data_IF_970060029417
#
_entry.id   IF_970060029417
#
_cell.length_a   1.000
_cell.length_b   1.000
_cell.length_c   1.000
_cell.angle_alpha   90.00
_cell.angle_beta   90.00
_cell.angle_gamma   90.00
#
_symmetry.space_group_name_H-M   'P 1'
#
loop_
_entity.id
_entity.type
_entity.pdbx_description
1 polymer ?
#
# COMPACT_ATOMS: atom_id res chain seq x y z
N UNK A 1 0.56 0.20 9.89
CA UNK A 1 0.58 -0.35 8.27
C UNK A 1 2.53 -0.27 8.00
N UNK A 2 3.28 -0.97 9.08
CA UNK A 2 4.85 -0.88 8.56
C UNK A 2 5.17 -0.87 7.21
N UNK A 3 4.47 -1.92 6.19
CA UNK A 3 4.69 -2.59 4.67
C UNK A 3 4.26 -1.67 3.81
N UNK A 4 3.20 -0.92 3.84
CA UNK A 4 2.55 -0.47 3.32
C UNK A 4 3.61 1.24 2.81
N UNK A 5 3.94 1.54 4.24
CA UNK A 5 4.47 2.72 4.83
C UNK A 5 6.16 2.20 3.65
N UNK A 6 6.53 1.38 4.06
CA UNK A 6 7.77 1.19 3.56
C UNK A 6 7.70 0.75 1.71
N UNK A 7 6.78 -0.22 1.31
CA UNK A 7 6.78 0.09 -0.01
C UNK A 7 6.87 1.78 -0.52
N UNK A 8 5.79 2.64 -0.34
CA UNK A 8 5.42 4.29 -0.56
C UNK A 8 6.56 4.71 -0.59
N UNK A 9 7.85 4.66 0.73
CA UNK A 9 8.72 5.22 1.30
C UNK A 9 9.86 4.74 0.55
N UNK A 10 10.17 3.62 0.21
CA UNK A 10 11.20 2.86 -0.31
C UNK A 10 11.47 2.55 -1.83
N UNK A 11 10.22 3.04 -2.51
CA UNK A 11 9.83 1.67 -3.68
C UNK A 11 10.23 0.47 -4.06
N UNK A 12 9.94 0.07 -3.02
CA UNK A 12 10.64 -1.59 -2.55
C UNK A 12 8.99 -1.91 -3.21
N UNK A 13 9.65 -3.26 -3.72
CA UNK A 13 8.86 -4.43 -4.57
C UNK A 13 7.74 -5.20 -3.76
N UNK A 14 6.93 -5.71 -4.25
CA UNK A 14 5.68 -6.76 -3.13
C UNK A 14 6.89 -8.06 -2.68
N UNK A 15 7.82 -8.52 -3.15
CA UNK A 15 8.56 -9.30 -2.26
C UNK A 15 9.43 -8.75 -1.59
N UNK A 16 10.03 -7.99 -2.05
CA UNK A 16 10.81 -6.80 -0.42
C UNK A 16 10.37 -6.85 0.25
N UNK A 17 9.18 -6.28 0.22
CA UNK A 17 8.14 -5.97 1.48
C UNK A 17 7.87 -7.72 1.90
N UNK A 18 7.50 -8.27 1.75
CA UNK A 18 7.43 -9.76 2.28
C UNK A 18 8.54 -10.40 2.41
N UNK A 19 10.01 -10.61 2.19
CA UNK A 19 11.27 -10.72 2.73
C UNK A 19 11.50 -9.50 4.01
N UNK A 20 11.39 -8.36 4.36
CA UNK A 20 11.55 -7.34 5.20
C UNK A 20 10.57 -7.76 6.27
N UNK A 21 9.31 -8.66 5.79
CA UNK A 21 8.24 -8.43 6.92
C UNK A 21 9.05 -10.14 7.78
N UNK A 22 9.14 -11.21 6.90
CA UNK A 22 9.76 -12.28 7.21
C UNK A 22 10.97 -11.78 8.09
N UNK A 23 11.98 -11.52 7.54
CA UNK A 23 13.19 -10.95 8.44
C UNK A 23 13.13 -10.19 9.73
N UNK A 24 11.95 -9.62 9.87
CA UNK A 24 10.79 -9.24 10.82
C UNK A 24 10.53 -10.17 11.74
N UNK A 25 10.23 -11.71 11.75
CA UNK A 25 9.56 -12.49 12.46
C UNK A 25 7.86 -12.33 11.89
N UNK A 26 7.53 -11.84 10.78
CA UNK A 26 6.17 -11.69 10.27
C UNK A 26 6.19 -12.20 9.09
N UNK A 27 6.07 -13.64 8.94
CA UNK A 27 5.63 -14.71 8.28
C UNK A 27 4.22 -13.90 7.28
N UNK A 28 4.19 -13.02 6.48
CA UNK A 28 3.17 -13.17 5.53
C UNK A 28 3.75 -13.26 4.02
N UNK A 29 2.57 -14.03 3.42
CA UNK A 29 2.80 -14.30 1.95
C UNK A 29 2.44 -12.87 1.00
N UNK A 30 3.19 -12.42 -0.23
CA UNK A 30 3.60 -11.34 -1.00
C UNK A 30 1.98 -11.11 -1.48
N UNK A 31 1.06 -12.01 -1.28
CA UNK A 31 -0.55 -12.10 -2.01
C UNK A 31 -1.11 -10.88 -0.74
N UNK A 32 -0.44 -11.50 0.44
CA UNK A 32 -1.14 -10.70 2.01
C UNK A 32 -0.82 -8.98 1.34
N UNK A 33 0.35 -9.16 1.27
CA UNK A 33 0.54 -7.55 1.20
C UNK A 33 0.61 -6.84 0.37
N UNK A 34 -0.15 -7.46 -1.19
CA UNK A 34 -0.50 -7.24 -2.14
C UNK A 34 -1.89 -7.08 -2.06
N UNK A 35 -2.94 -7.14 -1.18
CA UNK A 35 -4.33 -7.49 -0.46
C UNK A 35 -4.51 -5.62 0.33
N UNK A 36 -3.62 -5.87 1.12
CA UNK A 36 -2.66 -4.58 2.09
C UNK A 36 -2.55 -3.32 1.06
N UNK A 37 -1.65 -3.52 0.66
CA UNK A 37 -1.71 -1.88 -0.74
C UNK A 37 -2.74 -1.74 -1.19
N UNK A 38 -3.46 -2.80 -1.79
CA UNK A 38 -4.96 -2.87 -2.78
C UNK A 38 -5.89 -2.12 -1.71
N UNK A 39 -6.11 -2.34 -0.02
CA UNK A 39 -7.02 -1.82 0.47
C UNK A 39 -6.45 -0.32 0.87
N UNK A 40 -5.07 -0.48 1.45
CA UNK A 40 -4.82 0.98 1.73
C UNK A 40 -4.00 2.03 0.61
N UNK A 41 -4.01 1.74 -0.25
CA UNK A 41 -3.68 2.40 -1.05
C UNK A 41 -5.05 4.09 -1.81
N UNK A 42 -6.22 3.40 -1.56
CA UNK A 42 -7.53 4.38 -1.64
C UNK A 42 -7.35 4.76 -0.54
N UNK A 43 -7.35 4.56 0.34
CA UNK A 43 -7.47 5.16 1.99
C UNK A 43 -5.99 6.38 1.77
N UNK A 44 -4.94 6.00 1.53
CA UNK A 44 -3.98 7.00 1.22
C UNK A 44 -4.09 8.03 -0.01
N UNK A 45 -4.56 7.43 -0.96
CA UNK A 45 -4.80 8.57 -1.86
C UNK A 45 -5.93 9.23 -1.82
N UNK A 46 -6.84 8.88 -0.84
CA UNK A 46 -7.82 9.77 -0.74
C UNK A 46 -7.61 11.20 -0.14
N UNK A 47 -6.36 11.80 0.21
CA UNK A 47 -5.32 12.58 0.84
C UNK A 47 -5.39 13.46 -0.34
N UNK A 48 -5.59 13.08 -1.57
CA UNK A 48 -5.36 13.45 -2.44
C UNK A 48 -6.92 13.85 -3.56
N UNK A 49 -7.13 15.40 -3.08
CA UNK A 49 -8.14 16.06 -3.42
C UNK A 49 -9.67 15.02 -4.05
N UNK A 50 -10.70 14.97 -3.58
CA UNK A 50 -12.09 14.64 -4.46
C UNK A 50 -11.90 15.24 -5.63
N UNK A 51 -12.03 14.45 -6.61
CA UNK A 51 -12.25 14.33 -7.86
C UNK A 51 -13.19 15.26 -8.00
N UNK A 52 -13.15 16.54 -8.29
CA UNK A 52 -14.59 17.63 -9.08
C UNK A 52 -15.11 16.74 -9.72
N UNK A 53 -16.59 17.02 -9.44
CA UNK A 53 -17.67 16.16 -10.10
C UNK A 53 -17.47 16.73 -11.34
N UNK A 54 -17.41 16.40 -12.55
CA UNK A 54 -17.85 17.07 -13.79
C UNK A 54 -18.92 18.11 -13.30
N UNK A 55 -19.07 19.31 -13.70
CA UNK A 55 -19.75 20.75 -13.91
C UNK A 55 -21.23 20.00 -14.24
N UNK A 56 -22.18 20.49 -13.17
CA UNK A 56 -23.39 20.40 -13.33
C UNK A 56 -23.65 21.69 -14.53
N UNK A 57 -24.98 20.97 -15.46
CA UNK A 57 -25.18 21.30 -16.68
C UNK A 57 -25.29 22.51 -16.40
#
# INVERSE_FOLDING_TARGET
>A
MVAVRWYLRHGLSYRDVEELLVKRGVQVDHVTVFRWVQRFTPLLASRRRPVLPPYPQ
#
